data_IF_137369059074
#
_entry.id   IF_137369059074
#
_cell.length_a   1.000
_cell.length_b   1.000
_cell.length_c   1.000
_cell.angle_alpha   90.00
_cell.angle_beta   90.00
_cell.angle_gamma   90.00
#
_symmetry.space_group_name_H-M   'P 1'
#
loop_
_entity.id
_entity.type
_entity.pdbx_description
1 polymer ?
#
# COMPACT_ATOMS: atom_id res chain seq x y z
N UNK A 1 -17.09 -0.70 19.25
CA UNK A 1 -16.03 -1.50 18.77
C UNK A 1 -16.20 -1.50 17.18
N UNK A 2 -16.03 -1.37 15.93
CA UNK A 2 -16.49 -1.60 15.01
C UNK A 2 -15.02 -2.47 14.54
N UNK A 3 -14.83 -3.15 14.65
CA UNK A 3 -13.64 -4.00 14.00
C UNK A 3 -12.99 -3.67 12.06
N UNK A 4 -11.99 -3.26 12.10
CA UNK A 4 -11.66 -2.56 10.95
C UNK A 4 -11.34 -4.00 10.18
N UNK A 5 -11.24 -5.21 10.43
CA UNK A 5 -11.21 -6.76 9.30
C UNK A 5 -12.64 -6.71 8.82
N UNK A 6 -13.93 -6.69 9.42
CA UNK A 6 -14.82 -6.30 8.85
C UNK A 6 -15.13 -5.70 7.36
N UNK A 7 -14.19 -4.70 7.23
CA UNK A 7 -14.39 -3.72 6.11
C UNK A 7 -13.55 -4.61 5.01
N UNK A 8 -14.25 -5.79 4.04
CA UNK A 8 -13.48 -6.42 2.96
C UNK A 8 -13.23 -5.01 1.85
N UNK A 9 -13.86 -4.05 1.88
CA UNK A 9 -12.72 -3.25 1.05
C UNK A 9 -12.00 -2.72 0.89
N UNK A 10 -10.99 -3.05 2.12
CA UNK A 10 -9.86 -2.55 2.70
C UNK A 10 -9.02 -4.12 2.57
N UNK A 11 -9.27 -5.07 2.37
CA UNK A 11 -8.67 -5.96 2.00
C UNK A 11 -8.63 -6.32 0.12
N UNK A 12 -9.60 -6.21 -0.19
CA UNK A 12 -9.59 -5.79 -1.67
C UNK A 12 -8.52 -4.94 -2.13
N UNK A 13 -8.15 -3.56 -1.64
CA UNK A 13 -6.95 -2.95 -1.97
C UNK A 13 -5.65 -3.49 -1.72
N UNK A 14 -5.53 -3.98 -0.47
CA UNK A 14 -4.07 -4.50 -0.22
C UNK A 14 -4.01 -5.76 -1.37
N UNK A 15 -5.17 -6.44 -1.39
CA UNK A 15 -4.98 -7.17 -2.62
C UNK A 15 -4.30 -6.91 -3.79
N UNK A 16 -5.27 -6.12 -4.30
CA UNK A 16 -4.51 -5.47 -5.92
C UNK A 16 -2.97 -4.98 -5.53
N UNK A 17 -2.64 -4.25 -4.43
CA UNK A 17 -1.30 -3.77 -4.47
C UNK A 17 -0.35 -4.90 -4.10
N UNK A 18 -0.62 -6.16 -3.75
CA UNK A 18 0.34 -7.09 -3.69
C UNK A 18 0.26 -8.40 -5.09
N UNK A 19 -0.38 -7.93 -5.47
CA UNK A 19 -0.60 -8.35 -7.01
C UNK A 19 0.37 -7.69 -8.03
N UNK A 20 0.29 -6.19 -7.89
CA UNK A 20 1.10 -5.57 -8.49
C UNK A 20 2.66 -5.22 -7.97
N UNK A 21 2.84 -5.46 -6.73
CA UNK A 21 3.76 -5.77 -6.12
C UNK A 21 4.94 -6.84 -6.69
N UNK A 22 3.96 -8.10 -7.62
CA UNK A 22 4.49 -9.23 -7.72
C UNK A 22 4.95 -8.84 -9.54
N UNK A 23 6.03 -8.89 -9.88
CA UNK A 23 5.95 -8.05 -11.25
C UNK A 23 6.04 -9.35 -12.88
N UNK A 24 4.53 -10.13 -12.33
CA UNK A 24 4.40 -11.33 -12.96
C UNK A 24 3.64 -10.60 -14.64
N UNK A 25 3.92 -9.52 -14.82
CA UNK A 25 3.48 -8.82 -15.94
C UNK A 25 4.58 -8.45 -16.86
N UNK A 26 5.63 -8.41 -16.37
CA UNK A 26 7.04 -8.37 -16.68
C UNK A 26 7.19 -9.43 -17.71
N UNK A 27 7.73 -9.75 -19.11
CA UNK A 27 8.10 -10.73 -19.94
C UNK A 27 9.50 -11.47 -19.37
N UNK A 28 9.26 -12.38 -19.24
CA UNK A 28 10.51 -13.47 -18.14
C UNK A 28 11.23 -14.10 -19.39
N UNK A 29 11.01 -13.89 -20.72
CA UNK A 29 11.91 -14.67 -22.08
C UNK A 29 12.68 -13.37 -22.32
N UNK A 30 13.01 -12.10 -21.93
CA UNK A 30 13.93 -11.42 -23.22
C UNK A 30 14.66 -10.14 -22.04
N UNK A 31 15.82 -9.87 -22.25
CA UNK A 31 16.40 -8.82 -21.62
C UNK A 31 15.51 -7.70 -20.86
N UNK A 32 15.91 -7.91 -19.46
CA UNK A 32 14.64 -6.76 -18.80
C UNK A 32 15.12 -5.26 -19.33
N UNK A 33 13.75 -4.51 -19.18
CA UNK A 33 14.13 -2.95 -19.93
C UNK A 33 14.87 -2.42 -18.76
N UNK A 34 16.21 -1.97 -18.79
CA UNK A 34 16.79 -1.32 -18.03
C UNK A 34 16.31 0.51 -17.90
N UNK A 35 16.71 0.87 -16.99
CA UNK A 35 16.49 2.30 -16.97
C UNK A 35 17.60 2.38 -15.66
N UNK A 36 18.22 3.39 -16.22
CA UNK A 36 19.73 4.14 -15.82
C UNK A 36 20.41 2.89 -15.35
N UNK A 37 20.26 1.48 -15.54
CA UNK A 37 20.91 0.40 -15.15
C UNK A 37 20.31 -0.06 -13.98
N UNK A 38 18.77 0.04 -13.95
CA UNK A 38 18.24 -0.65 -12.60
C UNK A 38 17.11 -1.33 -13.70
N UNK A 39 16.67 -2.64 -13.37
CA UNK A 39 15.42 -3.36 -13.82
C UNK A 39 14.47 -2.31 -13.24
N UNK A 40 13.60 -2.19 -14.48
CA UNK A 40 12.17 -1.24 -14.79
C UNK A 40 11.53 -1.67 -13.17
N UNK A 41 11.00 -3.31 -13.46
CA UNK A 41 10.17 -3.61 -12.60
C UNK A 41 10.95 -3.81 -10.86
N UNK A 42 12.36 -3.57 -11.18
CA UNK A 42 12.26 -3.15 -9.55
C UNK A 42 12.07 -1.24 -8.88
N UNK A 43 12.55 -1.16 -10.40
CA UNK A 43 11.53 0.39 -9.47
C UNK A 43 9.73 0.49 -9.44
N UNK A 44 9.65 -0.31 -10.15
CA UNK A 44 8.08 -0.53 -10.04
C UNK A 44 7.83 -1.13 -8.75
N UNK A 45 8.19 -1.86 -7.85
CA UNK A 45 8.22 -2.53 -6.33
C UNK A 45 8.67 -1.66 -6.06
N UNK A 46 9.87 -0.45 -6.20
CA UNK A 46 10.10 -0.12 -4.89
C UNK A 46 8.77 1.13 -4.78
N UNK A 47 8.55 2.00 -5.62
CA UNK A 47 7.55 2.64 -5.66
C UNK A 47 6.06 2.03 -4.88
N UNK A 48 5.52 0.64 -5.78
CA UNK A 48 4.60 -0.33 -5.20
C UNK A 48 4.77 -0.26 -3.64
N UNK A 49 6.03 -0.58 -3.20
CA UNK A 49 6.32 -0.22 -1.64
C UNK A 49 6.10 0.80 -0.69
N UNK A 50 6.03 2.20 -1.35
CA UNK A 50 5.93 3.28 -1.08
C UNK A 50 4.64 3.53 -0.85
N UNK A 51 3.98 2.95 -1.92
CA UNK A 51 1.73 3.24 -2.19
C UNK A 51 1.67 2.11 -0.72
N UNK A 52 2.15 1.15 -0.54
CA UNK A 52 1.60 -0.09 0.56
C UNK A 52 1.69 0.83 1.81
N UNK A 53 2.88 1.38 2.34
CA UNK A 53 3.68 2.21 3.07
C UNK A 53 2.31 3.30 3.06
N UNK A 54 2.18 3.85 2.32
CA UNK A 54 0.97 5.33 2.68
C UNK A 54 -0.20 4.49 3.09
N UNK A 55 -0.91 3.60 1.85
CA UNK A 55 -1.87 2.35 2.08
C UNK A 55 -2.26 2.00 3.44
N UNK A 56 -1.25 1.31 3.81
CA UNK A 56 -1.56 1.02 5.58
C UNK A 56 -1.67 2.43 6.22
N UNK A 57 -1.02 3.29 6.37
CA UNK A 57 -1.16 4.58 7.25
C UNK A 57 -2.48 5.39 7.09
N UNK A 58 -2.69 5.57 5.87
CA UNK A 58 -4.47 5.75 5.14
C UNK A 58 -5.37 4.76 5.72
N UNK A 59 -5.06 3.35 6.37
CA UNK A 59 -5.90 2.77 6.52
C UNK A 59 -6.10 2.42 8.14
N UNK A 60 -4.75 2.70 8.64
CA UNK A 60 -4.94 2.98 10.15
C UNK A 60 -5.39 4.40 10.52
N UNK A 61 -5.10 5.14 10.04
CA UNK A 61 -5.90 6.73 10.42
C UNK A 61 -7.55 6.75 10.04
N UNK A 62 -7.94 6.39 8.90
CA UNK A 62 -8.98 6.82 8.67
C UNK A 62 -9.87 5.46 8.77
N UNK A 63 -9.59 4.34 9.01
CA UNK A 63 -10.63 2.89 9.34
C UNK A 63 -10.49 2.26 10.68
N UNK A 64 -9.12 2.53 11.11
CA UNK A 64 -8.82 2.35 12.35
C UNK A 64 -9.63 3.50 13.41
N UNK A 65 -10.88 2.70 14.37
CA UNK A 65 -11.01 3.52 15.27
C UNK A 65 -10.09 4.05 16.02
N UNK A 66 -9.62 4.74 15.85
CA UNK A 66 -8.69 5.62 16.61
C UNK A 66 -9.19 6.15 17.71
N UNK A 67 -10.17 5.59 18.81
CA UNK A 67 -10.65 6.33 20.01
C UNK A 67 -10.30 7.72 20.45
N UNK A 68 -9.20 8.24 20.51
CA UNK A 68 -7.92 8.81 20.71
C UNK A 68 -7.59 10.27 20.62
N UNK A 69 -8.43 10.35 19.30
CA UNK A 69 -8.60 11.94 18.30
C UNK A 69 -9.14 12.74 18.79
N UNK A 70 -10.23 12.58 19.36
CA UNK A 70 -11.26 13.10 20.30
C UNK A 70 -10.59 13.96 21.59
N UNK A 71 -9.50 13.78 22.16
CA UNK A 71 -9.00 13.72 23.56
C UNK A 71 -7.87 15.03 23.83
N UNK A 72 -7.49 15.81 22.69
CA UNK A 72 -6.45 16.45 22.57
C UNK A 72 -6.58 17.33 21.42
N UNK A 73 -7.63 18.01 21.37
CA UNK A 73 -8.19 19.29 20.95
C UNK A 73 -8.61 20.70 21.85
N UNK A 74 -8.74 20.20 22.99
CA UNK A 74 -9.02 21.72 23.49
C UNK A 74 -7.78 21.59 24.87
N UNK A 75 -6.46 22.49 24.58
CA UNK A 75 -6.20 23.12 25.21
C UNK A 75 -4.93 24.53 24.20
N UNK A 76 -5.96 25.81 23.66
CA UNK A 76 -5.84 27.19 23.90
C UNK A 76 -7.24 27.48 23.39
#
# INVERSE_FOLDING_TARGET
MKEPIKNKKIWLGFLVIFIMLNPWYFPSGGEPVLIYGVPLWAIVIIIMSIVLSLYITYVIHYHWDTLDEEENGEEK
#
